data_IF_637454382957
#
_entry.id   IF_637454382957
#
_cell.length_a   1.000
_cell.length_b   1.000
_cell.length_c   1.000
_cell.angle_alpha   90.00
_cell.angle_beta   90.00
_cell.angle_gamma   90.00
#
_symmetry.space_group_name_H-M   'P 1'
#
loop_
_entity.id
_entity.type
_entity.pdbx_description
1 polymer ?
#
# COMPACT_ATOMS: atom_id res chain seq x y z
N UNK A 1 5.84 -9.59 -2.49
CA UNK A 1 6.10 -11.10 -3.19
C UNK A 1 6.82 -11.96 -2.46
N UNK A 2 6.30 -12.83 -3.39
CA UNK A 2 7.23 -14.26 -2.70
C UNK A 2 7.39 -15.45 -3.82
N UNK A 3 8.17 -16.19 -4.45
CA UNK A 3 8.51 -17.37 -5.21
C UNK A 3 8.13 -18.40 -4.53
N UNK A 4 7.62 -18.54 -3.24
CA UNK A 4 7.14 -19.33 -2.29
C UNK A 4 8.81 -19.89 -1.78
N UNK A 5 9.52 -19.54 -1.67
CA UNK A 5 10.85 -19.99 -1.07
C UNK A 5 10.85 -18.89 -0.21
N UNK A 6 11.29 -17.61 -0.52
CA UNK A 6 11.02 -15.99 0.34
C UNK A 6 10.12 -15.27 0.06
N UNK A 7 10.26 -14.46 1.37
CA UNK A 7 9.70 -12.91 1.36
C UNK A 7 10.09 -12.29 0.67
N UNK A 8 9.38 -11.13 -0.10
CA UNK A 8 10.21 -9.93 -0.85
C UNK A 8 9.38 -8.75 -0.88
N UNK A 9 9.90 -7.43 -0.04
CA UNK A 9 8.86 -6.46 0.40
C UNK A 9 9.59 -5.17 -0.09
N UNK A 10 8.82 -4.44 -1.09
CA UNK A 10 9.26 -3.16 -2.00
C UNK A 10 7.94 -2.37 -1.64
N UNK A 11 8.03 -0.97 -1.29
CA UNK A 11 7.08 0.08 -0.31
C UNK A 11 6.39 -0.69 0.60
N UNK A 12 5.69 0.04 1.42
CA UNK A 12 4.77 -0.62 2.49
C UNK A 12 5.16 -0.18 3.89
N UNK A 13 5.80 1.06 3.77
CA UNK A 13 6.52 1.52 4.92
C UNK A 13 5.66 2.51 5.82
N UNK A 14 4.48 2.77 5.32
CA UNK A 14 3.46 3.60 5.72
C UNK A 14 3.57 5.20 4.54
N UNK A 15 2.59 5.65 5.11
CA UNK A 15 2.76 7.19 4.62
C UNK A 15 4.23 8.16 4.37
N UNK A 16 4.88 8.43 5.49
CA UNK A 16 6.17 9.03 5.57
C UNK A 16 6.87 8.95 4.68
N UNK A 17 7.27 7.14 4.54
CA UNK A 17 8.60 6.98 3.94
C UNK A 17 8.23 5.68 2.51
N UNK A 18 6.81 5.37 2.55
CA UNK A 18 6.33 4.73 1.73
C UNK A 18 5.04 5.00 1.10
N UNK A 19 4.65 4.11 0.94
CA UNK A 19 2.92 3.71 0.28
C UNK A 19 2.75 4.52 -0.94
N UNK A 20 3.90 4.79 -1.74
CA UNK A 20 3.56 5.29 -3.05
C UNK A 20 2.60 4.86 -4.07
N UNK A 21 1.94 5.80 -4.46
CA UNK A 21 0.36 5.52 -5.62
C UNK A 21 -0.42 5.21 -4.28
N UNK A 22 -0.34 4.65 -3.21
CA UNK A 22 -1.06 4.65 -2.45
C UNK A 22 -2.30 5.61 -1.86
N UNK A 23 -3.91 5.65 -1.38
CA UNK A 23 -4.68 6.26 -0.71
C UNK A 23 -4.24 7.44 -0.36
N UNK A 24 -3.60 7.50 0.75
CA UNK A 24 -2.90 8.72 1.46
C UNK A 24 -1.97 9.31 0.45
N UNK A 25 -1.01 8.84 -0.48
CA UNK A 25 -0.25 9.67 -1.40
C UNK A 25 -0.97 10.52 -2.25
N UNK A 26 -2.07 10.01 -2.70
CA UNK A 26 -3.11 10.21 -3.82
C UNK A 26 -3.63 11.21 -3.21
N UNK A 27 -4.55 11.08 -2.38
CA UNK A 27 -4.97 12.23 -1.41
C UNK A 27 -4.29 13.70 -1.20
N UNK A 28 -2.68 13.33 -0.63
CA UNK A 28 -1.75 14.18 -0.54
C UNK A 28 -1.38 15.01 -1.72
N UNK A 29 -1.09 14.18 -2.66
CA UNK A 29 -0.75 14.78 -3.80
C UNK A 29 -2.43 16.00 -4.56
N UNK A 30 -3.65 15.11 -4.34
CA UNK A 30 -4.31 16.31 -4.55
C UNK A 30 -5.01 17.42 -3.95
N UNK A 31 -4.59 17.47 -2.65
CA UNK A 31 -4.25 18.32 -1.70
C UNK A 31 -3.53 19.34 -1.86
N UNK A 32 -2.18 18.94 -2.42
CA UNK A 32 -1.28 19.82 -2.61
C UNK A 32 -1.16 20.84 -3.87
N UNK A 33 -1.90 20.14 -4.83
CA UNK A 33 -2.53 20.46 -6.10
C UNK A 33 -3.85 21.42 -5.94
N UNK A 34 -4.86 21.30 -5.00
CA UNK A 34 -5.65 22.53 -4.29
C UNK A 34 -5.21 23.43 -3.69
N UNK A 35 -4.06 23.17 -2.80
CA UNK A 35 -3.71 24.39 -2.20
C UNK A 35 -2.94 25.24 -3.21
N UNK A 36 -1.80 24.64 -4.13
CA UNK A 36 -1.24 25.32 -5.30
C UNK A 36 -2.42 25.89 -6.14
N UNK A 37 -3.48 25.67 -6.29
CA UNK A 37 -4.55 26.72 -6.85
C UNK A 37 -5.17 27.55 -6.10
N UNK A 38 -5.23 27.63 -4.83
CA UNK A 38 -5.53 28.55 -4.10
C UNK A 38 -4.49 29.70 -3.53
N UNK A 39 -2.69 29.34 -3.79
CA UNK A 39 -1.97 30.07 -3.64
C UNK A 39 -1.23 30.95 -5.11
N UNK A 40 -2.36 30.34 -5.69
CA UNK A 40 -1.93 31.06 -7.35
C UNK A 40 -0.42 30.25 -7.95
N UNK A 41 -0.55 29.24 -7.50
CA UNK A 41 1.17 28.68 -7.87
C UNK A 41 0.65 28.06 -8.96
N UNK A 42 1.47 27.68 -10.12
CA UNK A 42 1.93 26.89 -10.88
C UNK A 42 1.40 24.68 -10.85
N UNK A 43 0.64 24.34 -11.43
CA UNK A 43 0.82 23.05 -10.80
C UNK A 43 -0.47 22.70 -10.42
N UNK A 44 -1.13 23.64 -10.15
CA UNK A 44 -2.99 23.87 -9.01
C UNK A 44 -3.93 23.29 -9.92
N UNK A 45 -4.72 22.95 -9.69
CA UNK A 45 -6.45 22.37 -9.90
C UNK A 45 -7.52 23.29 -9.03
N UNK A 46 -7.75 24.17 -9.70
CA UNK A 46 -9.35 24.40 -9.74
C UNK A 46 -10.30 23.81 -8.95
N UNK A 47 -10.96 22.90 -9.66
CA UNK A 47 -11.58 21.62 -9.72
C UNK A 47 -10.64 20.75 -8.28
N UNK A 48 -9.90 20.55 -7.74
CA UNK A 48 -9.34 19.65 -6.50
C UNK A 48 -9.33 21.14 -5.54
N UNK A 49 -9.27 22.03 -6.13
CA UNK A 49 -9.80 23.29 -4.62
C UNK A 49 -11.17 23.40 -4.31
N UNK A 50 -12.06 23.10 -5.44
CA UNK A 50 -13.56 23.25 -5.01
C UNK A 50 -14.19 21.78 -4.74
N UNK A 51 -13.29 20.50 -5.00
CA UNK A 51 -13.73 19.63 -3.65
C UNK A 51 -13.06 19.85 -2.71
N UNK A 52 -12.01 20.56 -2.19
CA UNK A 52 -11.37 20.36 -0.80
C UNK A 52 -12.17 21.58 -0.07
N UNK A 53 -12.50 22.42 -0.66
CA UNK A 53 -13.74 23.42 0.15
C UNK A 53 -15.19 22.82 0.42
N UNK A 54 -15.39 21.71 0.09
CA UNK A 54 -16.83 20.70 -0.10
C UNK A 54 -15.90 19.63 1.14
N UNK A 55 -14.86 18.77 0.93
CA UNK A 55 -14.64 18.25 2.36
C UNK A 55 -14.49 18.65 3.55
N UNK A 56 -13.63 19.88 3.51
CA UNK A 56 -12.73 20.18 4.28
C UNK A 56 -12.63 21.62 5.27
N UNK A 57 -13.88 22.22 4.21
CA UNK A 57 -14.12 23.80 4.24
C UNK A 57 -13.07 24.54 3.83
N UNK A 58 -12.43 26.02 4.27
CA UNK A 58 -11.95 26.75 3.80
C UNK A 58 -10.16 25.81 3.97
N UNK A 59 -9.43 26.57 2.69
CA UNK A 59 -8.28 26.12 2.81
C UNK A 59 -7.68 26.06 3.88
N UNK A 60 -6.98 27.50 4.52
CA UNK A 60 -6.51 27.78 5.42
C UNK A 60 -6.72 26.86 6.75
N UNK A 61 -7.73 26.23 7.03
CA UNK A 61 -8.06 25.25 7.96
C UNK A 61 -7.90 24.08 7.96
N UNK A 62 -7.16 23.90 6.56
CA UNK A 62 -6.27 22.20 6.42
C UNK A 62 -5.42 21.90 7.28
N UNK A 63 -4.38 22.86 7.66
CA UNK A 63 -3.11 22.40 8.21
C UNK A 63 -3.87 22.10 9.67
N UNK A 64 -4.58 23.20 10.28
CA UNK A 64 -5.39 22.89 11.65
C UNK A 64 -6.07 21.22 12.08
N UNK A 65 -6.23 20.73 10.69
CA UNK A 65 -7.51 19.50 10.70
C UNK A 65 -6.66 18.28 10.86
N UNK A 66 -5.60 18.68 10.22
CA UNK A 66 -4.48 17.54 9.55
C UNK A 66 -3.64 16.70 10.63
N UNK A 67 -3.14 18.48 11.03
CA UNK A 67 -1.65 18.17 11.96
C UNK A 67 -1.97 17.78 13.38
N UNK A 68 -3.05 17.77 14.07
CA UNK A 68 -3.31 17.18 15.53
C UNK A 68 -3.96 15.73 15.50
N UNK A 69 -4.33 15.25 14.27
CA UNK A 69 -4.81 14.12 14.11
C UNK A 69 -3.47 12.60 14.28
N UNK A 70 -3.41 11.88 15.16
CA UNK A 70 -3.09 10.66 15.10
C UNK A 70 -2.91 9.50 13.49
N UNK A 71 -4.36 10.14 13.11
CA UNK A 71 -4.54 8.85 12.04
C UNK A 71 -4.19 9.68 10.12
N UNK A 72 -3.87 10.97 10.49
CA UNK A 72 -3.42 11.51 9.19
C UNK A 72 -3.27 10.69 7.78
N UNK A 73 -3.15 9.71 8.01
CA UNK A 73 -2.47 8.64 6.87
C UNK A 73 -4.49 8.59 6.06
N UNK A 74 -5.10 8.57 6.91
CA UNK A 74 -6.79 8.22 6.66
C UNK A 74 -7.32 9.36 6.28
N UNK A 75 -7.00 10.53 6.94
CA UNK A 75 -7.28 12.18 6.83
C UNK A 75 -7.04 12.22 5.22
N UNK A 76 -5.70 11.90 4.96
CA UNK A 76 -5.47 12.27 3.45
C UNK A 76 -6.10 11.07 2.50
N UNK A 77 -5.99 9.82 2.66
CA UNK A 77 -6.52 9.02 1.94
C UNK A 77 -8.34 8.93 1.47
N UNK A 78 -8.89 9.69 2.65
CA UNK A 78 -10.00 10.02 2.45
C UNK A 78 -10.81 11.10 1.60
N UNK A 79 -9.45 12.13 0.97
CA UNK A 79 -9.37 12.65 -0.06
C UNK A 79 -9.09 12.36 -1.37
N UNK A 80 -8.71 10.77 -1.70
CA UNK A 80 -8.27 10.27 -3.24
C UNK A 80 -9.43 10.11 -3.99
N UNK A 81 -10.76 9.61 -3.35
CA UNK A 81 -11.99 9.54 -4.18
C UNK A 81 -12.44 10.88 -5.13
N UNK A 82 -11.93 12.07 -4.37
CA UNK A 82 -12.25 13.30 -4.86
C UNK A 82 -11.23 13.62 -5.96
N UNK A 83 -9.89 13.20 -6.03
CA UNK A 83 -8.78 13.18 -7.05
C UNK A 83 -9.49 12.12 -8.13
N UNK A 84 -9.74 11.09 -7.92
CA UNK A 84 -10.50 10.23 -9.10
C UNK A 84 -11.74 11.07 -9.84
N UNK A 85 -12.90 11.80 -8.71
CA UNK A 85 -14.03 12.23 -9.77
C UNK A 85 -13.49 13.14 -10.70
N UNK A 86 -12.51 14.27 -10.48
CA UNK A 86 -12.06 14.78 -11.13
C UNK A 86 -11.38 14.41 -12.26
N UNK A 87 -10.07 13.15 -12.49
CA UNK A 87 -9.36 12.86 -13.48
C UNK A 87 -10.35 12.91 -14.79
N UNK A 88 -11.61 13.06 -15.18
CA UNK A 88 -12.36 12.73 -16.70
C UNK A 88 -12.11 14.14 -17.10
N UNK A 89 -11.67 15.25 -16.33
CA UNK A 89 -12.66 16.46 -16.90
C UNK A 89 -10.93 17.13 -16.23
N UNK A 90 -10.11 17.31 -15.76
CA UNK A 90 -8.78 17.95 -14.78
C UNK A 90 -7.94 17.09 -15.20
N UNK A 91 -6.55 17.35 -16.00
CA UNK A 91 -5.63 17.01 -16.08
C UNK A 91 -4.50 16.63 -15.30
N UNK A 92 -4.68 17.51 -14.01
CA UNK A 92 -4.10 17.86 -12.85
C UNK A 92 -4.02 16.39 -12.03
N UNK A 93 -5.61 16.10 -11.78
CA UNK A 93 -5.94 14.85 -11.33
C UNK A 93 -5.62 13.27 -11.83
N UNK A 94 -5.77 13.16 -13.16
CA UNK A 94 -5.61 12.48 -14.03
C UNK A 94 -4.01 12.63 -13.76
N UNK A 95 -3.19 13.08 -14.11
CA UNK A 95 -1.96 13.21 -13.61
C UNK A 95 -1.15 12.53 -12.35
N UNK A 96 -1.83 12.71 -11.51
CA UNK A 96 -1.76 12.11 -9.70
C UNK A 96 -1.86 11.04 -10.37
N UNK A 97 -2.87 10.33 -10.65
CA UNK A 97 -3.65 8.95 -10.62
C UNK A 97 -2.46 7.81 -11.53
N UNK A 98 -1.89 8.62 -12.93
CA UNK A 98 -1.08 7.61 -13.80
C UNK A 98 0.40 7.75 -13.03
N UNK A 99 1.00 8.77 -12.11
CA UNK A 99 1.86 8.82 -11.24
C UNK A 99 1.76 7.62 -9.92
N UNK A 100 0.19 7.79 -9.63
CA UNK A 100 0.30 6.49 -8.52
C UNK A 100 0.01 5.43 -8.98
N UNK A 101 -0.40 4.99 -10.87
CA UNK A 101 -0.51 3.34 -11.29
C UNK A 101 1.22 3.27 -11.08
N UNK A 102 2.26 4.13 -11.79
CA UNK A 102 3.76 4.27 -11.70
C UNK A 102 4.21 3.40 -10.67
N UNK A 103 3.54 4.21 -9.50
CA UNK A 103 4.55 3.92 -7.87
C UNK A 103 4.30 2.53 -8.00
N UNK A 104 2.58 1.92 -8.32
CA UNK A 104 2.47 0.66 -7.90
C UNK A 104 2.75 -0.54 -8.68
N UNK A 105 2.62 -0.01 -9.98
CA UNK A 105 3.74 -0.95 -10.73
C UNK A 105 5.12 -1.05 -10.54
N UNK A 106 6.03 0.15 -10.08
CA UNK A 106 7.35 -0.42 -9.89
C UNK A 106 7.84 -1.37 -8.59
N UNK A 107 6.93 -0.86 -7.72
CA UNK A 107 7.01 -1.56 -6.06
C UNK A 107 6.81 -3.30 -6.75
N UNK A 108 5.59 -3.30 -7.38
CA UNK A 108 5.65 -5.06 -7.63
C UNK A 108 5.98 -5.26 -8.47
N UNK A 109 7.05 -4.92 -9.93
CA UNK A 109 8.07 -5.52 -10.33
C UNK A 109 9.55 -5.76 -9.52
N UNK A 110 9.69 -4.28 -8.53
CA UNK A 110 10.98 -4.52 -7.43
C UNK A 110 10.76 -5.91 -6.61
N UNK A 111 9.80 -6.47 -6.67
CA UNK A 111 9.02 -8.09 -5.65
C UNK A 111 8.77 -9.06 -6.93
N UNK A 112 8.50 -9.16 -7.97
CA UNK A 112 7.90 -9.91 -8.80
C UNK A 112 9.47 -10.60 -9.66
N UNK A 113 9.24 -12.16 -9.48
CA UNK A 113 10.20 -12.95 -9.36
C UNK A 113 10.18 -12.71 -11.37
N UNK A 114 11.62 -12.18 -11.56
CA UNK A 114 11.99 -12.24 -13.00
C UNK A 114 12.27 -13.62 -13.62
N UNK A 115 11.85 -13.96 -14.71
CA UNK A 115 12.20 -15.10 -15.51
C UNK A 115 13.90 -15.17 -16.26
N UNK A 116 14.55 -14.29 -15.48
CA UNK A 116 15.90 -14.57 -16.27
C UNK A 116 16.96 -14.96 -15.17
N UNK A 117 17.28 -15.16 -14.28
CA UNK A 117 17.74 -15.96 -13.30
C UNK A 117 17.65 -17.25 -12.67
N UNK A 118 16.39 -18.04 -12.97
CA UNK A 118 16.26 -19.14 -12.35
C UNK A 118 15.65 -19.92 -13.24
N UNK A 119 15.96 -20.98 -14.01
CA UNK A 119 15.49 -22.27 -14.89
C UNK A 119 14.31 -22.28 -14.05
N UNK A 120 13.30 -21.33 -14.02
CA UNK A 120 11.74 -21.66 -14.29
C UNK A 120 11.27 -21.60 -15.41
N UNK A 121 10.44 -23.07 -15.91
CA UNK A 121 10.40 -23.31 -17.15
C UNK A 121 9.73 -22.11 -17.38
N UNK A 122 9.92 -21.89 -19.52
CA UNK A 122 9.22 -20.86 -19.91
C UNK A 122 7.81 -21.15 -20.17
N UNK A 123 7.12 -20.45 -19.21
CA UNK A 123 5.81 -20.31 -19.03
C UNK A 123 5.08 -19.87 -17.75
N UNK A 124 6.09 -19.77 -16.86
CA UNK A 124 5.43 -19.55 -15.73
C UNK A 124 5.55 -17.79 -15.34
N UNK A 125 4.63 -17.07 -15.94
CA UNK A 125 4.70 -15.86 -15.71
C UNK A 125 3.90 -15.55 -14.21
N UNK A 126 4.65 -14.41 -13.64
CA UNK A 126 4.34 -14.43 -11.97
C UNK A 126 2.51 -13.68 -12.10
N UNK A 127 2.10 -14.14 -11.04
CA UNK A 127 0.64 -13.06 -10.45
C UNK A 127 1.09 -12.12 -9.92
N UNK A 128 0.19 -11.32 -10.23
CA UNK A 128 -0.20 -9.66 -9.75
C UNK A 128 -1.21 -9.45 -9.38
N UNK A 129 -1.38 -9.67 -7.66
CA UNK A 129 -2.76 -9.52 -7.20
C UNK A 129 -3.40 -8.41 -7.05
N UNK A 130 -4.18 -7.77 -7.66
CA UNK A 130 -4.52 -6.28 -7.01
C UNK A 130 -5.67 -6.27 -5.71
N UNK A 131 -5.29 -6.14 -4.47
CA UNK A 131 -5.83 -6.25 -3.26
C UNK A 131 -6.00 -4.56 -2.70
N UNK A 132 -7.44 -4.50 -1.83
CA UNK A 132 -7.53 -3.20 -1.37
C UNK A 132 -8.23 -1.85 -1.87
N UNK A 133 -9.12 -1.42 -1.17
CA UNK A 133 -9.97 -0.97 -1.31
C UNK A 133 -9.99 0.53 -2.50
N UNK A 134 -8.60 0.51 -2.66
CA UNK A 134 -8.38 1.60 -3.85
C UNK A 134 -8.42 1.68 -4.49
N UNK A 135 -8.36 -0.02 -5.11
CA UNK A 135 -9.22 -0.29 -6.92
C UNK A 135 -10.57 -0.48 -6.76
N UNK A 136 -11.65 0.48 -5.75
CA UNK A 136 -12.24 0.60 -6.04
C UNK A 136 -12.63 2.17 -6.49
N UNK A 137 -11.88 2.36 -7.18
CA UNK A 137 -11.79 4.16 -7.62
C UNK A 137 -12.16 4.04 -9.33
N UNK A 138 -12.19 2.20 -9.74
CA UNK A 138 -12.23 2.25 -11.41
C UNK A 138 -11.19 2.62 -12.01
N UNK A 139 -11.58 2.48 -13.37
CA UNK A 139 -10.98 2.74 -14.52
C UNK A 139 -9.95 4.30 -14.81
N UNK A 140 -10.47 5.06 -13.90
CA UNK A 140 -9.40 6.29 -13.51
C UNK A 140 -7.96 5.84 -13.25
N UNK A 141 -7.70 4.96 -12.32
CA UNK A 141 -6.42 4.41 -11.49
C UNK A 141 -6.35 2.92 -12.56
N UNK A 142 -7.26 2.01 -12.88
CA UNK A 142 -6.76 0.83 -13.33
C UNK A 142 -6.45 0.84 -14.42
N UNK A 143 -6.99 1.62 -15.19
CA UNK A 143 -6.48 1.93 -16.94
C UNK A 143 -4.88 2.11 -16.79
N UNK A 144 -4.53 3.55 -16.38
CA UNK A 144 -2.95 3.90 -15.89
C UNK A 144 -2.00 2.64 -15.51
N UNK A 145 -2.70 2.04 -14.30
CA UNK A 145 -2.04 0.99 -13.67
C UNK A 145 -1.89 -0.47 -14.70
N UNK A 146 -2.81 -0.80 -15.57
CA UNK A 146 -2.76 -1.56 -16.45
C UNK A 146 -1.84 -1.46 -17.68
N UNK A 147 -1.53 -0.42 -18.03
CA UNK A 147 -0.71 0.45 -18.79
C UNK A 147 1.13 -0.09 -18.44
N UNK A 148 1.10 0.45 -16.95
CA UNK A 148 2.45 0.56 -16.17
C UNK A 148 2.75 -1.04 -16.33
N UNK A 149 1.66 -1.80 -15.64
CA UNK A 149 1.94 -3.38 -15.48
C UNK A 149 2.35 -4.09 -16.57
N UNK A 150 1.64 -3.91 -17.80
CA UNK A 150 2.16 -4.33 -19.26
C UNK A 150 3.22 -3.80 -19.27
N UNK A 151 4.01 -3.01 -19.47
CA UNK A 151 5.54 -2.46 -19.13
C UNK A 151 6.42 -2.89 -18.94
N UNK A 152 6.32 -2.76 -17.44
CA UNK A 152 7.05 -3.22 -16.52
C UNK A 152 7.36 -4.61 -16.14
N UNK A 153 6.14 -5.42 -16.39
CA UNK A 153 6.30 -6.62 -15.80
C UNK A 153 5.51 -7.39 -17.42
N UNK A 154 6.06 -7.45 -18.45
CA UNK A 154 5.65 -8.65 -19.61
C UNK A 154 5.80 -9.80 -19.63
N UNK A 155 4.33 -10.02 -18.96
CA UNK A 155 3.99 -11.29 -19.31
C UNK A 155 3.12 -11.88 -17.93
N UNK A 156 3.68 -11.21 -16.83
CA UNK A 156 2.86 -10.77 -15.55
C UNK A 156 1.19 -11.17 -15.56
N UNK A 157 0.45 -12.11 -14.77
CA UNK A 157 -0.86 -12.54 -15.33
C UNK A 157 -1.49 -11.11 -14.06
N UNK A 158 -2.20 -10.20 -14.62
CA UNK A 158 -2.98 -9.17 -13.11
C UNK A 158 -4.09 -9.79 -12.94
N UNK A 159 -4.59 -10.05 -11.70
CA UNK A 159 -5.65 -10.88 -11.24
C UNK A 159 -6.30 -10.06 -9.90
N UNK A 160 -7.73 -10.32 -9.71
CA UNK A 160 -8.11 -10.00 -8.10
C UNK A 160 -8.03 -11.00 -7.30
N UNK A 161 -7.85 -10.82 -6.01
CA UNK A 161 -7.70 -11.21 -4.85
C UNK A 161 -8.90 -12.08 -4.87
N UNK A 162 -8.37 -13.59 -4.96
CA UNK A 162 -9.29 -14.54 -4.40
C UNK A 162 -10.15 -14.51 -3.35
N UNK A 163 -10.45 -13.87 -2.25
CA UNK A 163 -10.87 -12.95 -1.43
C UNK A 163 -10.47 -12.10 -0.75
N UNK A 164 -11.31 -11.87 0.37
CA UNK A 164 -10.67 -10.57 1.40
C UNK A 164 -9.28 -11.25 2.37
N UNK A 165 -8.69 -10.33 3.07
CA UNK A 165 -7.52 -10.96 3.97
C UNK A 165 -8.24 -11.65 5.00
N UNK A 166 -8.97 -11.62 5.41
CA UNK A 166 -9.97 -13.01 6.40
C UNK A 166 -9.74 -14.12 5.68
N UNK A 167 -10.37 -14.23 4.84
CA UNK A 167 -10.01 -15.73 3.97
C UNK A 167 -8.92 -15.98 4.01
N UNK A 168 -7.98 -15.14 3.75
CA UNK A 168 -6.80 -15.33 3.86
C UNK A 168 -6.23 -15.85 4.78
N UNK A 169 -6.20 -15.33 5.94
CA UNK A 169 -5.86 -15.49 7.50
C UNK A 169 -6.25 -17.10 7.67
N UNK A 170 -7.59 -16.83 7.00
CA UNK A 170 -8.33 -18.71 7.61
C UNK A 170 -7.63 -19.43 6.91
N UNK A 171 -7.40 -19.49 5.70
CA UNK A 171 -6.83 -21.11 4.58
C UNK A 171 -5.41 -20.58 5.59
N UNK A 172 -4.85 -19.44 5.93
CA UNK A 172 -3.61 -19.81 6.43
C UNK A 172 -3.41 -20.52 7.27
N UNK A 173 -4.36 -20.25 8.44
CA UNK A 173 -4.60 -21.08 9.91
C UNK A 173 -5.15 -22.61 9.68
N UNK A 174 -6.01 -22.69 8.75
CA UNK A 174 -6.22 -24.29 8.48
C UNK A 174 -5.08 -25.07 7.39
N UNK A 175 -3.98 -24.30 6.91
CA UNK A 175 -3.02 -25.30 6.59
C UNK A 175 -1.82 -25.55 7.35
N UNK A 176 -2.01 -24.49 8.27
CA UNK A 176 -0.30 -25.09 9.24
C UNK A 176 -1.41 -26.03 10.52
N UNK A 177 -2.67 -25.80 10.44
CA UNK A 177 -3.26 -27.09 11.41
C UNK A 177 -2.98 -28.40 10.97
N UNK A 178 -3.25 -28.52 9.22
CA UNK A 178 -2.55 -29.34 8.31
C UNK A 178 -1.68 -30.19 8.52
N UNK A 179 -0.56 -29.37 9.25
CA UNK A 179 0.74 -29.57 8.42
C UNK A 179 1.03 -29.60 7.16
N UNK A 180 -0.20 -28.46 5.85
CA UNK A 180 -0.14 -27.95 4.36
C UNK A 180 0.40 -27.24 4.10
N UNK A 181 0.83 -25.99 4.83
CA UNK A 181 1.48 -24.79 4.92
C UNK A 181 2.85 -24.38 3.53
N UNK A 182 3.03 -24.13 2.81
CA UNK A 182 3.70 -24.14 1.65
C UNK A 182 4.00 -22.65 1.67
N UNK A 183 3.87 -21.81 2.55
CA UNK A 183 4.20 -20.50 2.45
C UNK A 183 5.61 -20.08 3.27
N UNK A 184 6.44 -19.78 3.11
CA UNK A 184 7.73 -19.27 4.22
C UNK A 184 7.53 -19.26 5.08
N UNK A 185 8.18 -18.99 6.13
CA UNK A 185 7.93 -18.34 7.21
C UNK A 185 8.63 -17.29 7.03
N UNK A 186 8.52 -16.23 7.75
CA UNK A 186 9.25 -14.96 8.12
C UNK A 186 8.82 -14.08 9.36
N UNK A 187 9.72 -13.36 9.68
CA UNK A 187 9.80 -12.85 11.14
C UNK A 187 8.64 -11.72 10.92
N UNK A 188 8.24 -10.96 10.41
CA UNK A 188 7.29 -9.92 10.03
C UNK A 188 6.50 -10.08 8.99
N UNK A 189 6.39 -11.26 8.35
CA UNK A 189 5.33 -11.35 6.86
C UNK A 189 4.55 -12.65 7.20
N UNK A 190 5.24 -13.53 7.90
CA UNK A 190 4.61 -15.09 8.48
C UNK A 190 4.99 -15.47 9.54
N UNK A 191 4.71 -14.87 10.77
CA UNK A 191 5.21 -15.38 12.18
C UNK A 191 4.08 -16.43 12.83
N UNK A 192 4.89 -17.63 13.27
CA UNK A 192 3.84 -18.22 13.94
C UNK A 192 4.35 -18.54 14.96
N UNK A 193 3.91 -18.03 16.23
CA UNK A 193 4.30 -17.58 17.46
C UNK A 193 4.77 -19.72 17.42
N UNK A 194 5.95 -20.01 18.43
CA UNK A 194 6.07 -21.67 18.66
C UNK A 194 5.38 -21.16 19.97
N UNK A 195 4.43 -22.54 20.62
CA UNK A 195 4.03 -22.65 21.88
C UNK A 195 5.23 -23.14 22.77
N UNK A 196 5.68 -22.10 23.06
CA UNK A 196 6.75 -22.22 24.61
C UNK A 196 6.09 -22.99 25.32
N UNK A 197 6.79 -24.69 24.82
CA UNK A 197 6.32 -25.60 26.29
C UNK A 197 6.44 -24.78 27.33
N UNK A 198 5.23 -25.78 28.21
CA UNK A 198 4.96 -25.66 29.44
C UNK A 198 6.19 -26.57 30.39
N UNK A 199 7.31 -25.91 31.30
CA UNK A 199 8.06 -26.47 31.71
C UNK A 199 9.35 -25.16 31.78
N UNK A 200 9.58 -24.58 32.87
CA UNK A 200 9.73 -25.11 34.50
C UNK A 200 9.85 -23.73 34.83
N UNK A 201 9.68 -23.29 35.94
CA UNK A 201 9.07 -22.60 37.48
C UNK A 201 10.07 -22.67 38.06
N UNK A 202 11.79 -22.48 37.29
CA UNK A 202 12.90 -22.53 38.60
C UNK A 202 12.58 -20.90 39.03
N UNK A 203 12.11 -20.68 40.50
CA UNK A 203 12.98 -19.55 41.17
C UNK A 203 14.54 -19.30 41.50
N UNK A 204 14.63 -18.32 40.60
CA UNK A 204 15.96 -18.06 41.77
C UNK A 204 15.59 -16.45 42.06
N UNK A 205 16.33 -15.63 43.18
CA UNK A 205 15.72 -14.51 43.89
C UNK A 205 16.72 -13.45 43.08
N UNK A 206 15.97 -12.25 43.25
CA UNK A 206 16.42 -10.77 43.85
C UNK A 206 17.86 -10.76 43.67
N UNK A 207 18.75 -9.87 42.68
CA UNK A 207 19.48 -8.35 42.89
C UNK A 207 19.51 -7.44 42.65
N UNK A 208 18.42 -6.38 42.97
CA UNK A 208 18.55 -5.16 42.96
C UNK A 208 19.68 -4.55 42.91
N UNK A 209 20.61 -3.68 42.16
CA UNK A 209 20.95 -2.41 42.47
C UNK A 209 21.63 -1.38 41.03
N UNK A 210 21.16 -0.39 41.04
CA UNK A 210 21.11 1.12 40.36
C UNK A 210 22.62 1.17 39.89
N UNK A 211 23.35 1.63 38.55
CA UNK A 211 23.97 2.63 38.24
C UNK A 211 23.58 3.62 37.46
N UNK A 212 23.59 4.61 38.35
CA UNK A 212 23.65 5.88 37.64
C UNK A 212 24.97 6.50 37.27
N UNK A 213 24.87 7.58 35.84
CA UNK A 213 26.01 7.77 35.26
C UNK A 213 25.88 8.85 33.97
#
# INVERSE_FOLDING_TARGET
GTDLMEWHRADGWGHLLGDSGGGAWIGRAGLDAAMRAHDGRRGGSPALLDRLRAVFGPPEALPGLLYPRSDRPAVLASFAPEVAACAGADPVAAGILRQAAGHIAEAAAAVCPTSAGTAVEAGESGEVALTGGLFNMGEPLIAPLREELAQLLPGARVTTAAGDPLTGALRIARALAAGDLRLPRHPTMLFVPREHGGGQRGGTAVRDEPRTG
#
